data_IF_127794894695
#
_entry.id   IF_127794894695
#
_cell.length_a   1.000
_cell.length_b   1.000
_cell.length_c   1.000
_cell.angle_alpha   90.00
_cell.angle_beta   90.00
_cell.angle_gamma   90.00
#
_symmetry.space_group_name_H-M   'P 1'
#
loop_
_entity.id
_entity.type
_entity.pdbx_description
1 polymer ?
#
# COMPACT_ATOMS: atom_id res chain seq x y z
N UNK A 1 10.41 11.62 -13.77
CA UNK A 1 11.21 11.94 -12.51
C UNK A 1 10.39 10.97 -11.45
N UNK A 2 10.78 10.22 -10.35
CA UNK A 2 10.11 8.85 -10.25
C UNK A 2 9.14 9.69 -9.13
N UNK A 3 7.92 9.66 -9.33
CA UNK A 3 7.09 9.97 -8.36
C UNK A 3 7.09 9.23 -7.02
N UNK A 4 7.34 10.38 -5.89
CA UNK A 4 7.48 9.37 -4.57
C UNK A 4 6.32 8.62 -3.97
N UNK A 5 5.63 8.09 -3.15
CA UNK A 5 5.01 7.60 -2.88
C UNK A 5 3.94 8.59 -2.11
N UNK A 6 2.84 9.17 -2.17
CA UNK A 6 2.52 9.56 -0.88
C UNK A 6 2.23 9.09 0.41
N UNK A 7 2.16 8.24 0.54
CA UNK A 7 2.60 7.51 1.89
C UNK A 7 2.60 5.68 1.56
N UNK A 8 3.32 5.20 2.75
CA UNK A 8 3.10 3.67 2.94
C UNK A 8 2.43 2.93 4.40
N UNK A 9 1.60 2.03 4.09
CA UNK A 9 1.66 1.45 5.42
C UNK A 9 1.65 -0.21 5.18
N UNK A 10 2.88 -0.96 6.37
CA UNK A 10 3.28 -1.89 6.29
C UNK A 10 2.61 -2.71 7.90
N UNK A 11 2.11 -3.73 7.42
CA UNK A 11 1.73 -5.03 8.25
C UNK A 11 2.50 -6.09 7.94
N UNK A 12 3.65 -7.06 8.59
CA UNK A 12 4.28 -7.78 8.25
C UNK A 12 4.63 -7.94 6.53
N UNK A 13 4.43 -8.63 6.13
CA UNK A 13 5.50 -8.41 4.99
C UNK A 13 4.29 -8.36 3.94
N UNK A 14 3.22 -7.32 4.09
CA UNK A 14 2.09 -6.47 3.75
C UNK A 14 2.38 -5.23 3.71
N UNK A 15 1.99 -4.41 1.99
CA UNK A 15 3.14 -2.99 2.17
C UNK A 15 1.49 -2.10 1.43
N UNK A 16 1.04 -0.98 1.87
CA UNK A 16 0.30 -0.39 0.90
C UNK A 16 0.87 0.53 0.65
N UNK A 17 0.99 0.88 -0.43
CA UNK A 17 1.70 2.13 -0.96
C UNK A 17 0.62 3.15 -1.82
N UNK A 18 0.15 4.14 -1.34
CA UNK A 18 -0.51 5.24 -1.72
C UNK A 18 0.22 5.96 -2.85
N UNK A 19 -0.28 6.44 -3.53
CA UNK A 19 0.13 7.63 -5.07
C UNK A 19 -0.66 8.67 -5.05
N UNK A 20 0.02 9.69 -4.80
CA UNK A 20 -0.80 10.98 -5.96
C UNK A 20 -0.72 11.39 -6.98
N UNK A 21 -2.18 11.05 -7.77
CA UNK A 21 -1.93 11.47 -8.85
C UNK A 21 -2.64 12.50 -9.66
N UNK A 22 -2.17 13.56 -8.91
CA UNK A 22 -2.84 15.09 -9.28
C UNK A 22 -4.31 15.39 -9.49
N UNK A 23 -4.78 14.87 -8.91
CA UNK A 23 -6.06 15.33 -8.56
C UNK A 23 -7.05 13.77 -7.79
N UNK A 24 -6.56 12.40 -7.72
CA UNK A 24 -6.59 11.00 -7.37
C UNK A 24 -5.64 10.87 -6.61
N UNK A 25 -6.23 9.81 -5.94
CA UNK A 25 -5.28 8.69 -4.80
C UNK A 25 -5.50 7.44 -5.81
N UNK A 26 -4.20 6.51 -5.89
CA UNK A 26 -4.46 5.25 -6.05
C UNK A 26 -3.41 4.24 -4.50
N UNK A 27 -3.90 2.89 -5.11
CA UNK A 27 -3.13 1.99 -3.89
C UNK A 27 -2.54 0.74 -4.46
N UNK A 28 -1.19 0.62 -4.78
CA UNK A 28 -0.67 -0.97 -4.80
C UNK A 28 -0.52 -1.08 -3.29
N UNK A 29 -1.00 -2.70 -3.39
CA UNK A 29 -1.11 -3.51 -1.94
C UNK A 29 0.04 -4.42 -2.51
N UNK A 30 1.14 -4.72 -2.02
CA UNK A 30 2.42 -5.96 -2.30
C UNK A 30 2.46 -6.72 -0.96
N UNK A 31 3.33 -7.99 -1.50
CA UNK A 31 3.49 -9.01 -0.41
C UNK A 31 4.79 -8.92 -0.49
N UNK A 32 5.90 -8.95 0.19
CA UNK A 32 6.89 -8.90 0.24
C UNK A 32 7.52 -10.50 0.26
N UNK A 33 8.41 -10.77 0.02
CA UNK A 33 9.38 -12.10 -0.10
C UNK A 33 10.28 -12.61 -0.39
N UNK A 34 11.40 -13.37 0.58
CA UNK A 34 12.59 -13.81 0.31
C UNK A 34 12.54 -14.70 -0.88
N UNK A 35 13.66 -14.28 -2.11
CA UNK A 35 13.89 -15.48 -3.19
C UNK A 35 14.91 -16.54 -2.49
N UNK A 36 14.96 -17.82 -3.25
CA UNK A 36 15.81 -19.00 -2.87
C UNK A 36 17.15 -18.27 -2.87
N UNK A 37 17.89 -17.32 -3.71
CA UNK A 37 18.97 -16.70 -3.66
C UNK A 37 19.44 -15.28 -2.45
N UNK A 38 18.59 -15.26 -1.71
CA UNK A 38 18.63 -14.24 -0.73
C UNK A 38 17.24 -12.92 -0.39
N UNK A 39 17.38 -12.81 -1.90
CA UNK A 39 16.68 -11.11 -2.35
C UNK A 39 15.45 -10.96 -1.96
N UNK A 40 14.95 -9.66 -1.50
CA UNK A 40 13.59 -9.43 -1.67
C UNK A 40 12.99 -8.83 -3.14
N UNK A 41 12.14 -9.76 -3.14
CA UNK A 41 11.30 -9.16 -4.50
C UNK A 41 9.74 -9.00 -3.66
N UNK A 42 8.49 -8.36 -4.42
CA UNK A 42 7.61 -8.13 -4.03
C UNK A 42 6.11 -8.54 -5.08
N UNK A 43 4.95 -9.33 -4.79
CA UNK A 43 4.46 -10.06 -5.49
C UNK A 43 2.87 -9.48 -4.89
N UNK A 44 1.93 -9.72 -6.37
CA UNK A 44 0.59 -9.37 -5.79
C UNK A 44 -0.09 -10.81 -5.44
N UNK A 45 0.37 -11.57 -5.54
CA UNK A 45 -0.32 -12.85 -4.89
C UNK A 45 0.26 -13.31 -3.52
N UNK A 46 -1.15 -13.19 -2.90
CA UNK A 46 -1.72 -13.34 -1.38
C UNK A 46 -1.88 -15.17 -1.08
N UNK A 47 -1.76 -15.23 0.20
CA UNK A 47 -2.12 -16.64 0.35
C UNK A 47 -2.90 -16.34 1.63
N UNK A 48 -3.68 -17.02 2.13
CA UNK A 48 -4.94 -16.87 3.07
C UNK A 48 -4.58 -16.39 4.81
N UNK A 49 -3.52 -16.50 4.81
CA UNK A 49 -2.73 -15.62 6.13
C UNK A 49 -2.17 -14.49 5.71
N UNK A 50 -1.96 -13.61 4.56
CA UNK A 50 -2.19 -12.48 4.25
C UNK A 50 -3.16 -11.41 3.97
N UNK A 51 -4.54 -12.37 3.97
CA UNK A 51 -5.53 -11.95 3.47
C UNK A 51 -6.38 -10.98 4.63
N UNK A 52 -6.19 -10.84 6.55
CA UNK A 52 -6.07 -10.33 6.84
C UNK A 52 -5.40 -9.35 6.76
N UNK A 53 -4.39 -8.74 6.73
CA UNK A 53 -3.13 -8.10 6.98
C UNK A 53 -3.28 -6.98 5.54
N UNK A 54 -3.93 -7.45 4.36
CA UNK A 54 -4.15 -7.03 3.00
C UNK A 54 -5.58 -6.10 3.36
N UNK A 55 -6.83 -6.72 3.44
CA UNK A 55 -8.13 -5.99 4.34
C UNK A 55 -7.54 -4.42 5.20
N UNK A 56 -6.79 -4.93 6.46
CA UNK A 56 -5.71 -3.96 7.28
C UNK A 56 -5.47 -2.80 6.88
N UNK A 57 -4.44 -3.41 5.46
CA UNK A 57 -3.67 -1.84 5.15
C UNK A 57 -4.27 -1.94 4.36
N UNK A 58 -5.50 -1.84 3.36
CA UNK A 58 -6.15 -1.45 2.87
C UNK A 58 -7.49 -0.11 3.38
N UNK A 59 -8.16 -1.01 4.57
CA UNK A 59 -8.69 0.27 5.47
C UNK A 59 -7.94 1.23 5.38
N UNK A 60 -6.51 1.06 6.12
CA UNK A 60 -5.38 1.90 6.57
C UNK A 60 -5.55 3.14 5.48
N UNK A 61 -5.24 2.36 4.27
CA UNK A 61 -4.89 3.24 3.45
C UNK A 61 -6.22 4.67 3.12
N UNK A 62 -7.26 3.49 2.72
CA UNK A 62 -8.55 4.30 2.55
C UNK A 62 -8.78 5.47 3.67
N UNK A 63 -8.39 5.27 4.58
CA UNK A 63 -8.65 6.13 5.88
C UNK A 63 -7.84 7.72 6.01
N UNK A 64 -6.65 7.22 5.62
CA UNK A 64 -5.48 8.24 5.20
C UNK A 64 -6.10 8.98 3.70
N UNK A 65 -6.60 8.27 2.87
CA UNK A 65 -6.68 9.27 1.69
C UNK A 65 -8.16 10.17 2.05
N UNK A 66 -9.61 9.14 2.49
CA UNK A 66 -10.52 10.24 2.99
C UNK A 66 -9.97 11.60 3.65
N UNK A 67 -8.92 11.61 5.07
CA UNK A 67 -8.56 12.86 5.64
C UNK A 67 -7.61 13.84 4.33
N UNK A 68 -7.17 13.15 3.47
CA UNK A 68 -6.08 14.10 2.80
C UNK A 68 -7.29 14.88 1.58
N UNK A 69 -8.33 13.91 1.19
CA UNK A 69 -9.40 14.53 0.66
C UNK A 69 -10.78 15.66 1.38
N UNK A 70 -10.91 15.66 2.77
CA UNK A 70 -11.18 16.55 2.98
C UNK A 70 -10.14 17.45 3.99
N UNK A 71 -9.35 17.61 3.81
CA UNK A 71 -8.04 18.65 3.96
C UNK A 71 -7.76 19.23 3.19
N UNK A 72 -7.52 18.72 1.51
CA UNK A 72 -7.52 19.58 -0.10
C UNK A 72 -8.81 20.11 -0.14
N UNK A 73 -10.04 20.05 0.36
CA UNK A 73 -11.59 20.44 0.06
C UNK A 73 -11.72 22.01 1.33
N UNK A 74 -10.85 22.01 1.69
CA UNK A 74 -11.17 23.35 2.86
C UNK A 74 -10.46 24.39 2.32
#
# INVERSE_FOLDING_TARGET
MSQQPAYKFKIGLITATIWNNDGFYSVDISRSYKTQEGDWRNTSAFGHNDLLNVSKCAERAESWIAKRLTADSQ
#
